data_IF_801116269896
#
_entry.id   IF_801116269896
#
_cell.length_a   1.000
_cell.length_b   1.000
_cell.length_c   1.000
_cell.angle_alpha   90.00
_cell.angle_beta   90.00
_cell.angle_gamma   90.00
#
_symmetry.space_group_name_H-M   'P 1'
#
loop_
_entity.id
_entity.type
_entity.pdbx_description
1 polymer ?
#
# COMPACT_ATOMS: atom_id res chain seq x y z
N UNK A 1 0.59 -10.86 25.44
CA UNK A 1 1.60 -9.58 25.42
C UNK A 1 1.74 -9.22 24.11
N UNK A 2 1.86 -10.02 23.02
CA UNK A 2 2.07 -10.48 21.63
C UNK A 2 0.89 -9.90 20.59
N UNK A 3 -0.26 -10.15 20.83
CA UNK A 3 -1.48 -9.40 20.52
C UNK A 3 -1.27 -7.76 20.43
N UNK A 4 -1.66 -6.89 21.55
CA UNK A 4 -1.60 -5.82 21.88
C UNK A 4 -0.29 -5.13 21.36
N UNK A 5 0.82 -5.69 21.59
CA UNK A 5 2.31 -5.42 20.66
C UNK A 5 1.53 -5.22 18.88
N UNK A 6 1.69 -6.20 18.46
CA UNK A 6 0.93 -6.48 17.40
C UNK A 6 -0.07 -5.17 16.52
N UNK A 7 -0.96 -4.54 17.48
CA UNK A 7 -1.71 -3.89 17.35
C UNK A 7 -1.39 -2.08 17.46
N UNK A 8 -0.15 -1.76 18.25
CA UNK A 8 0.49 -0.69 18.36
C UNK A 8 1.72 -0.69 16.57
N UNK A 9 2.34 -1.55 16.87
CA UNK A 9 3.22 -1.90 16.20
C UNK A 9 2.64 -1.31 14.56
N UNK A 10 1.53 -2.21 14.07
CA UNK A 10 0.81 -1.99 12.94
C UNK A 10 0.23 -0.83 12.82
N UNK A 11 -0.21 -0.05 13.74
CA UNK A 11 -0.47 1.50 13.80
C UNK A 11 1.19 2.48 13.79
N UNK A 12 1.99 2.25 14.05
CA UNK A 12 3.02 2.65 14.68
C UNK A 12 3.78 2.65 13.29
N UNK A 13 4.18 1.51 12.11
CA UNK A 13 4.29 1.12 10.87
C UNK A 13 3.50 2.08 10.02
N UNK A 14 2.61 2.18 10.03
CA UNK A 14 1.70 2.79 9.02
C UNK A 14 2.04 4.42 9.06
N UNK A 15 2.01 5.04 10.12
CA UNK A 15 3.14 6.40 10.72
C UNK A 15 4.11 6.70 10.10
N UNK A 16 5.12 5.79 11.01
CA UNK A 16 6.50 5.71 10.52
C UNK A 16 6.25 5.71 9.02
N UNK A 17 5.99 4.93 8.53
CA UNK A 17 6.13 4.71 6.76
C UNK A 17 5.91 5.92 5.40
N UNK A 18 4.71 6.63 6.08
CA UNK A 18 3.96 8.24 5.14
C UNK A 18 5.29 8.93 5.47
N UNK A 19 5.73 8.54 6.95
CA UNK A 19 6.68 10.50 7.49
C UNK A 19 8.00 9.96 7.00
N UNK A 20 8.32 9.03 6.65
CA UNK A 20 9.86 8.31 6.79
C UNK A 20 9.51 8.59 4.63
N UNK A 21 8.49 8.01 4.22
CA UNK A 21 8.82 8.19 2.64
C UNK A 21 8.73 10.00 2.66
N UNK A 22 7.58 10.60 2.79
CA UNK A 22 7.92 11.90 3.03
C UNK A 22 9.59 12.67 3.21
N UNK A 23 10.11 12.02 4.52
CA UNK A 23 11.34 12.71 4.33
C UNK A 23 12.30 12.52 3.37
N UNK A 24 12.75 10.79 3.18
CA UNK A 24 13.35 10.69 2.07
C UNK A 24 12.79 11.73 0.94
N UNK A 25 12.16 11.63 0.34
CA UNK A 25 11.62 12.39 -0.95
C UNK A 25 11.95 13.81 -0.54
N UNK A 26 11.61 14.32 0.37
CA UNK A 26 12.22 15.34 0.79
C UNK A 26 13.53 15.96 0.23
N UNK A 27 14.58 15.15 1.56
CA UNK A 27 15.72 14.72 1.01
C UNK A 27 16.65 14.67 -0.43
N UNK A 28 16.30 13.58 -0.76
CA UNK A 28 16.68 13.17 -2.47
C UNK A 28 16.20 13.98 -3.17
N UNK A 29 15.52 14.63 -3.18
CA UNK A 29 14.61 15.57 -4.31
C UNK A 29 13.80 14.51 -5.16
N UNK A 30 13.65 13.42 -4.61
CA UNK A 30 13.30 12.80 -5.49
C UNK A 30 12.13 13.25 -6.72
N UNK A 31 11.45 14.28 -6.38
CA UNK A 31 10.63 15.09 -7.20
C UNK A 31 10.97 15.39 -8.42
N UNK A 32 12.15 16.12 -8.09
CA UNK A 32 13.14 16.44 -9.56
C UNK A 32 12.94 14.99 -10.40
N UNK A 33 13.27 13.41 -9.86
CA UNK A 33 12.91 12.64 -11.02
C UNK A 33 11.95 12.04 -11.35
N UNK A 34 11.30 12.91 -10.80
CA UNK A 34 9.15 12.21 -11.38
C UNK A 34 8.71 11.60 -10.25
N UNK A 35 10.15 10.78 -9.12
CA UNK A 35 8.83 10.21 -8.52
C UNK A 35 8.20 11.18 -7.15
N UNK A 36 7.40 10.25 -6.67
CA UNK A 36 6.26 11.33 -5.85
C UNK A 36 6.70 10.08 -4.11
N UNK A 37 6.08 10.95 -3.18
CA UNK A 37 6.48 9.98 -1.62
C UNK A 37 5.47 8.61 -2.00
N UNK A 38 4.50 8.81 -2.54
CA UNK A 38 3.67 7.46 -3.22
C UNK A 38 4.05 6.65 -3.45
N UNK A 39 4.61 6.88 -4.09
CA UNK A 39 5.77 5.70 -4.83
C UNK A 39 6.93 5.26 -4.16
N UNK A 40 7.41 5.74 -3.16
CA UNK A 40 8.01 5.18 -1.94
C UNK A 40 7.39 4.53 -1.15
N UNK A 41 5.64 4.86 -0.27
CA UNK A 41 5.48 3.95 0.41
C UNK A 41 4.55 3.27 -0.04
N UNK A 42 4.55 3.28 -0.91
CA UNK A 42 4.01 1.63 -1.80
C UNK A 42 3.85 0.63 -1.43
N UNK A 43 5.25 0.42 -1.53
CA UNK A 43 6.31 -0.95 -1.93
C UNK A 43 6.27 -0.99 -0.21
N UNK A 44 6.94 -0.64 0.14
CA UNK A 44 6.92 -0.61 2.10
C UNK A 44 5.57 -1.11 2.42
N UNK A 45 4.25 -0.15 2.27
CA UNK A 45 3.19 -0.71 3.37
C UNK A 45 2.74 -2.47 2.33
N UNK A 46 3.25 -2.37 1.36
CA UNK A 46 2.67 -4.18 0.50
C UNK A 46 3.77 -4.73 1.42
N UNK A 47 4.95 -4.57 2.08
CA UNK A 47 5.80 -5.31 2.82
C UNK A 47 5.54 -5.38 3.72
N UNK A 48 5.21 -4.27 4.69
CA UNK A 48 4.58 -4.28 5.75
C UNK A 48 2.98 -4.82 6.41
N UNK A 49 2.58 -5.07 5.27
CA UNK A 49 1.00 -5.67 4.77
C UNK A 49 1.27 -7.68 5.55
N UNK A 50 1.93 -7.57 3.90
CA UNK A 50 3.01 -8.75 4.76
C UNK A 50 3.29 -9.38 5.89
N UNK A 51 3.91 -8.42 6.44
CA UNK A 51 4.97 -8.87 7.80
C UNK A 51 3.83 -9.25 8.78
N UNK A 52 2.62 -8.35 9.23
CA UNK A 52 2.06 -7.90 10.04
C UNK A 52 0.91 -9.31 9.69
N UNK A 53 0.20 -9.37 8.66
CA UNK A 53 -0.47 -10.43 8.21
C UNK A 53 0.09 -11.75 8.52
N UNK A 54 0.71 -12.15 8.12
CA UNK A 54 1.73 -13.52 8.45
C UNK A 54 2.03 -13.46 9.64
N UNK A 55 1.61 -12.47 11.00
CA UNK A 55 2.48 -12.85 12.22
C UNK A 55 1.31 -12.61 12.78
N UNK A 56 -0.10 -11.89 12.39
CA UNK A 56 -1.17 -11.59 13.26
C UNK A 56 -2.06 -12.69 13.05
N UNK A 57 -2.19 -13.15 11.97
CA UNK A 57 -3.84 -14.06 11.45
C UNK A 57 -2.84 -15.40 11.07
N UNK A 58 -3.53 -16.32 10.80
CA UNK A 58 -3.68 -17.88 10.53
C UNK A 58 -3.35 -18.02 8.90
N UNK A 59 -3.56 -17.20 8.15
CA UNK A 59 -3.88 -17.20 6.78
C UNK A 59 -3.20 -15.46 6.67
N UNK A 60 -1.87 -15.57 5.86
CA UNK A 60 -1.04 -14.21 5.00
C UNK A 60 -2.42 -13.56 4.04
N UNK A 61 -2.69 -12.40 4.39
CA UNK A 61 -3.65 -11.53 3.54
C UNK A 61 -2.99 -11.14 2.48
N UNK A 62 -1.57 -11.50 1.77
CA UNK A 62 -1.04 -11.11 0.62
C UNK A 62 -1.94 -11.15 -0.73
N UNK A 63 -2.61 -12.41 -0.81
CA UNK A 63 -3.54 -12.51 -2.19
C UNK A 63 -4.99 -12.07 -2.09
N UNK A 64 -5.70 -11.09 -1.15
CA UNK A 64 -5.95 -9.92 -0.68
C UNK A 64 -5.78 -8.62 -1.52
N UNK A 65 -4.79 -8.76 -1.19
CA UNK A 65 -4.19 -7.45 -1.80
C UNK A 65 -3.80 -7.68 -3.10
N UNK A 66 -3.17 -8.68 -3.48
CA UNK A 66 -3.14 -9.11 -5.01
C UNK A 66 -4.16 -8.86 -6.08
N UNK A 67 -5.17 -9.86 -5.62
CA UNK A 67 -6.49 -9.46 -6.24
C UNK A 67 -6.49 -8.11 -6.52
N UNK A 68 -6.67 -7.48 -5.24
CA UNK A 68 -7.08 -5.81 -5.07
C UNK A 68 -6.16 -4.88 -6.09
N UNK A 69 -5.13 -5.56 -6.16
CA UNK A 69 -3.92 -4.24 -7.55
C UNK A 69 -4.63 -4.90 -8.82
N UNK A 70 -4.79 -6.54 -9.18
CA UNK A 70 -4.99 -6.99 -10.30
C UNK A 70 -6.00 -6.31 -10.48
N UNK A 71 -7.28 -5.77 -10.16
CA UNK A 71 -8.52 -5.30 -10.23
C UNK A 71 -8.19 -3.62 -10.62
N UNK A 72 -7.67 -3.50 -9.81
CA UNK A 72 -7.16 -1.68 -10.37
C UNK A 72 -6.17 -1.85 -11.11
N UNK A 73 -5.38 -2.83 -11.53
CA UNK A 73 -4.86 -2.76 -12.84
C UNK A 73 -5.51 -2.82 -14.49
N UNK A 74 -6.45 -3.56 -14.04
CA UNK A 74 -7.97 -3.84 -15.16
C UNK A 74 -8.49 -2.79 -15.13
N UNK A 75 -9.14 -2.16 -14.38
CA UNK A 75 -9.84 -0.89 -14.22
C UNK A 75 -8.67 0.44 -14.83
N UNK A 76 -7.65 0.68 -14.31
CA UNK A 76 -6.97 1.31 -15.34
C UNK A 76 -6.55 1.26 -16.86
N UNK A 77 -6.63 -0.41 -17.01
CA UNK A 77 -6.42 -0.59 -18.31
C UNK A 77 -7.26 -0.07 -19.04
N UNK A 78 -8.52 -0.41 -18.51
CA UNK A 78 -10.05 -0.40 -19.42
C UNK A 78 -10.17 1.14 -19.73
N UNK A 79 -9.71 2.38 -18.47
CA UNK A 79 -9.75 3.71 -18.24
C UNK A 79 -8.64 4.04 -19.58
N UNK A 80 -7.87 4.00 -19.48
CA UNK A 80 -6.74 4.01 -20.48
C UNK A 80 -6.87 3.80 -21.88
N UNK A 81 -7.49 2.60 -22.12
CA UNK A 81 -7.96 2.38 -23.60
C UNK A 81 -9.09 3.06 -24.28
N UNK A 82 -10.50 2.97 -22.87
CA UNK A 82 -11.47 4.09 -23.75
C UNK A 82 -11.63 5.30 -23.71
N UNK A 83 -11.10 5.82 -22.80
CA UNK A 83 -10.93 7.24 -22.37
C UNK A 83 -9.76 8.05 -22.82
N UNK A 84 -8.72 7.44 -22.77
CA UNK A 84 -7.47 8.50 -23.46
C UNK A 84 -7.27 7.69 -24.77
N UNK A 85 -7.46 6.61 -25.41
CA UNK A 85 -7.56 6.16 -26.57
C UNK A 85 -6.03 5.44 -26.65
N UNK A 86 -5.06 5.86 -26.11
CA UNK A 86 -3.42 5.63 -25.81
C UNK A 86 -2.88 5.29 -24.83
N UNK A 87 -2.55 3.93 -24.54
CA UNK A 87 -1.46 3.67 -23.93
C UNK A 87 -0.24 3.64 -23.93
N UNK A 88 0.65 4.23 -22.87
CA UNK A 88 1.94 4.36 -23.04
C UNK A 88 1.68 3.97 -21.32
N UNK A 89 2.78 2.96 -21.62
CA UNK A 89 3.21 2.66 -20.42
C UNK A 89 4.07 2.79 -19.20
N UNK A 90 4.92 4.12 -19.46
CA UNK A 90 5.19 4.56 -18.03
C UNK A 90 4.44 5.70 -17.54
N UNK A 91 3.43 6.00 -17.98
CA UNK A 91 2.09 6.66 -17.78
C UNK A 91 1.44 5.94 -16.80
N UNK A 92 0.80 5.00 -17.13
CA UNK A 92 0.26 3.68 -16.66
C UNK A 92 0.75 3.35 -15.76
N UNK A 93 2.33 3.11 -15.52
CA UNK A 93 3.02 2.85 -14.26
C UNK A 93 2.84 3.74 -13.32
N UNK A 94 3.11 4.39 -13.83
CA UNK A 94 3.17 6.15 -12.76
C UNK A 94 1.76 6.43 -12.07
N UNK A 95 0.60 5.68 -12.52
CA UNK A 95 -1.15 6.05 -12.07
C UNK A 95 -0.92 4.79 -11.54
N UNK A 96 -0.49 3.63 -12.19
CA UNK A 96 -0.93 2.67 -11.25
C UNK A 96 -0.37 2.32 -9.86
N UNK A 97 1.12 2.61 -9.65
CA UNK A 97 1.59 3.20 -8.44
C UNK A 97 1.34 4.26 -7.56
N UNK A 98 0.62 5.08 -7.84
CA UNK A 98 0.06 6.05 -7.19
C UNK A 98 -1.35 5.60 -6.38
N UNK A 99 -2.39 5.25 -7.59
CA UNK A 99 -3.62 4.71 -7.36
C UNK A 99 -3.45 3.25 -6.38
N UNK A 100 -2.25 2.33 -6.55
CA UNK A 100 -1.83 1.52 -5.79
C UNK A 100 -1.68 1.54 -4.23
N UNK A 101 -0.58 3.23 -4.12
CA UNK A 101 -0.46 3.51 -2.55
C UNK A 101 -1.63 3.40 -1.94
N UNK A 102 -2.58 4.72 -2.58
CA UNK A 102 -4.11 4.66 -2.28
C UNK A 102 -4.86 3.10 -1.80
N UNK A 103 -5.12 2.41 -2.55
CA UNK A 103 -5.59 1.14 -1.97
C UNK A 103 -5.44 0.31 -1.02
N UNK A 104 -3.72 0.22 -0.90
CA UNK A 104 -3.05 -0.65 -0.47
C UNK A 104 -3.31 0.31 1.20
N UNK A 105 -3.07 1.65 1.14
CA UNK A 105 -3.49 2.48 2.19
C UNK A 105 -5.00 1.99 2.91
N UNK A 106 -6.31 2.07 2.18
CA UNK A 106 -7.16 1.80 2.52
C UNK A 106 -7.32 0.12 3.47
N UNK A 107 -6.71 -0.28 2.55
CA UNK A 107 -6.78 -2.33 3.20
C UNK A 107 -5.51 -1.87 4.47
N UNK A 108 -4.52 -1.56 4.23
CA UNK A 108 -4.08 -1.32 5.35
C UNK A 108 -4.89 -1.19 6.50
N UNK A 109 -5.11 0.13 6.16
CA UNK A 109 -6.34 0.55 7.67
C UNK A 109 -7.27 -0.55 8.15
N UNK A 110 -8.20 -0.86 6.76
CA UNK A 110 -8.73 -2.19 6.74
C UNK A 110 -8.30 -3.41 7.73
N UNK A 111 -7.20 -3.77 7.35
CA UNK A 111 -6.58 -4.56 8.60
C UNK A 111 -5.99 -4.40 9.74
N UNK A 112 -6.19 -3.07 10.18
CA UNK A 112 -5.51 -2.63 11.20
C UNK A 112 -7.00 -2.50 12.28
N UNK A 113 -7.84 -2.12 11.43
CA UNK A 113 -9.13 -2.41 12.15
C UNK A 113 -9.98 -4.05 12.42
N UNK A 114 -9.69 -5.02 11.74
CA UNK A 114 -9.47 -6.08 11.79
C UNK A 114 -8.58 -6.62 12.35
N UNK A 115 -7.66 -6.15 12.88
CA UNK A 115 -6.25 -6.58 14.10
C UNK A 115 -7.66 -5.85 15.80
N UNK A 116 -7.64 -4.79 15.42
CA UNK A 116 -8.06 -4.43 16.84
C UNK A 116 -9.50 -4.98 17.39
N UNK A 117 -10.37 -5.31 16.14
CA UNK A 117 -11.62 -6.50 16.24
C UNK A 117 -10.99 -7.78 16.99
N UNK A 118 -10.29 -8.38 16.63
CA UNK A 118 -9.73 -9.61 17.23
C UNK A 118 -9.29 -9.55 18.74
N UNK A 119 -10.15 -10.52 19.04
CA UNK A 119 -10.05 -10.32 20.69
C UNK A 119 -8.77 -11.83 21.15
N UNK A 120 -8.17 -10.85 22.23
CA UNK A 120 -7.42 -12.51 22.80
C UNK A 120 -8.34 -13.66 23.11
N UNK A 121 -7.30 -14.65 22.22
CA UNK A 121 -7.68 -16.00 22.60
C UNK A 121 -6.77 -16.09 24.20
#
# INVERSE_FOLDING_TARGET
MGMILMKIAATLLLVLTLVVSIIVTKLFKLKKLGLNFADLAFPLLVFEYYLITAKAFTHNFLPRLGVALSLLAILLVVFFLFKKRSFYYPKFIKFFWRAGFLLTLVLYIAMIVELMMLTPQ
#
